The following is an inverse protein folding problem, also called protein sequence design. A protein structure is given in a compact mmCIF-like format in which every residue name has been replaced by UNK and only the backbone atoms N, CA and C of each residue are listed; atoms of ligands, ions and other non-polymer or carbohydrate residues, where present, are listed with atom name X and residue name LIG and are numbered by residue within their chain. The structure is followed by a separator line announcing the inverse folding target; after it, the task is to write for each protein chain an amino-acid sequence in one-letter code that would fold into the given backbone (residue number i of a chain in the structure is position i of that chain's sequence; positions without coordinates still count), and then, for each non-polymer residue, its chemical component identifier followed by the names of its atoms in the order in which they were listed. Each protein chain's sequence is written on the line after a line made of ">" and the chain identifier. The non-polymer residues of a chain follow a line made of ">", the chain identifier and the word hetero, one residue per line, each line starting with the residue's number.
data_IF_020758305808
#
_entry.id   IF_020758305808
#
_cell.length_a   1.000
_cell.length_b   1.000
_cell.length_c   1.000
_cell.angle_alpha   90.00
_cell.angle_beta   90.00
_cell.angle_gamma   90.00
#
_symmetry.space_group_name_H-M   'P 1'
#
loop_
_entity.id
_entity.type
_entity.pdbx_description
1 polymer ?
#
# COMPACT_ATOMS: atom_id res chain seq x y z
N UNK A 1 -12.02 22.61 2.08
CA UNK A 1 -11.93 21.83 2.39
C UNK A 1 -11.09 20.86 1.77
N UNK A 2 -9.68 20.36 2.41
CA UNK A 2 -8.73 19.36 1.34
C UNK A 2 -9.41 18.02 1.57
N UNK A 3 -9.92 17.56 0.11
CA UNK A 3 -10.47 16.18 0.14
C UNK A 3 -9.67 15.15 0.86
N UNK A 4 -10.06 13.99 1.13
CA UNK A 4 -9.31 12.79 1.75
C UNK A 4 -8.94 12.23 0.78
N UNK A 5 -8.92 12.15 -0.38
CA UNK A 5 -8.53 11.55 -1.38
C UNK A 5 -7.21 12.91 -2.08
N UNK A 6 -7.29 13.46 -1.61
CA UNK A 6 -6.42 14.51 -2.13
C UNK A 6 -4.52 14.07 -1.59
N UNK A 7 -4.98 14.03 0.42
CA UNK A 7 -4.18 13.80 1.34
C UNK A 7 -4.01 12.02 1.08
N UNK A 8 -4.84 11.20 0.52
CA UNK A 8 -4.32 9.76 0.29
C UNK A 8 -3.59 9.84 -0.61
N UNK A 9 -3.69 10.71 -1.98
CA UNK A 9 -2.85 10.18 -3.19
C UNK A 9 -1.27 11.14 -2.88
N UNK A 10 -1.60 12.42 -2.31
CA UNK A 10 -0.21 13.04 -1.37
C UNK A 10 0.57 11.70 -0.90
N UNK A 11 -0.16 11.12 0.13
CA UNK A 11 0.54 9.76 0.97
C UNK A 11 1.02 8.83 -0.16
N UNK A 12 0.10 8.01 -1.12
CA UNK A 12 0.69 7.46 -2.02
C UNK A 12 2.14 8.16 -2.90
N UNK A 13 1.69 8.95 -3.18
CA UNK A 13 3.46 9.49 -3.93
C UNK A 13 4.46 9.77 -3.13
N UNK A 14 4.24 9.99 -1.85
CA UNK A 14 5.46 10.13 -0.98
C UNK A 14 5.84 8.44 -0.76
N UNK A 15 4.76 7.57 -0.45
CA UNK A 15 5.49 6.57 0.84
C UNK A 15 5.95 5.54 -1.10
N UNK A 16 5.07 5.93 -2.16
CA UNK A 16 6.47 5.12 -3.41
C UNK A 16 7.70 5.75 -3.63
N UNK A 17 7.77 6.82 -3.58
CA UNK A 17 8.98 7.41 -3.46
C UNK A 17 10.08 6.79 -2.73
N UNK A 18 9.57 6.76 -1.55
CA UNK A 18 10.31 6.11 -0.31
C UNK A 18 10.70 5.16 -0.66
N UNK A 19 10.04 3.76 -1.32
CA UNK A 19 9.51 2.71 -1.60
C UNK A 19 10.87 2.14 -2.54
N UNK A 20 10.46 2.96 -3.65
CA UNK A 20 11.03 2.95 -4.70
C UNK A 20 12.42 3.69 -5.51
N UNK A 21 12.85 3.68 -4.10
CA UNK A 21 13.97 4.92 -4.16
C UNK A 21 14.95 4.53 -5.28
N UNK A 22 15.31 5.68 -6.54
CA UNK A 22 16.14 5.09 -7.12
C UNK A 22 17.84 5.76 -7.14
N UNK A 23 18.63 4.75 -7.21
CA UNK A 23 19.97 4.22 -7.09
C UNK A 23 20.93 5.38 -7.02
N UNK A 24 20.43 6.53 -8.03
CA UNK A 24 21.60 7.84 -8.34
C UNK A 24 21.30 9.17 -7.41
N UNK A 25 20.68 8.94 -6.90
CA UNK A 25 19.92 10.23 -5.65
C UNK A 25 20.86 10.36 -4.41
N UNK A 26 21.97 11.10 -4.52
CA UNK A 26 22.68 11.19 -3.56
C UNK A 26 21.98 11.58 -2.20
N UNK A 27 21.84 10.34 -0.84
CA UNK A 27 20.83 10.31 -0.38
C UNK A 27 21.50 11.25 1.18
N UNK A 28 21.45 12.40 1.35
CA UNK A 28 21.76 13.16 2.32
C UNK A 28 21.20 12.53 3.82
N UNK A 29 21.25 11.94 4.12
CA UNK A 29 20.90 10.78 5.78
C UNK A 29 19.84 12.11 5.97
N UNK A 30 19.83 13.49 6.49
CA UNK A 30 18.74 14.04 7.18
C UNK A 30 17.26 14.59 6.16
N UNK A 31 17.63 14.49 4.41
CA UNK A 31 16.63 14.30 3.83
C UNK A 31 15.68 12.52 4.07
N UNK A 32 16.51 11.94 4.20
CA UNK A 32 15.98 10.36 4.71
C UNK A 32 14.96 10.24 5.66
N UNK A 33 15.57 10.96 6.72
CA UNK A 33 14.72 11.00 7.74
C UNK A 33 13.69 11.93 7.76
N UNK A 34 13.71 13.16 7.12
CA UNK A 34 12.71 13.96 6.89
C UNK A 34 11.56 13.46 6.01
N UNK A 35 11.97 12.85 5.44
CA UNK A 35 10.91 12.01 4.26
C UNK A 35 9.94 11.18 5.04
N UNK A 36 10.78 10.21 6.01
CA UNK A 36 10.52 8.83 6.39
C UNK A 36 8.82 9.92 7.75
N UNK A 37 9.78 10.72 8.67
CA UNK A 37 9.00 11.51 9.40
C UNK A 37 7.68 12.42 8.82
N UNK A 38 7.66 12.13 7.29
CA UNK A 38 6.62 13.55 6.48
C UNK A 38 5.66 12.45 6.51
N UNK A 39 6.10 11.24 5.76
CA UNK A 39 5.53 9.89 5.44
C UNK A 39 4.23 9.24 6.97
N UNK A 40 5.39 9.24 8.18
CA UNK A 40 4.18 8.73 9.16
C UNK A 40 3.53 10.00 10.00
N UNK A 41 3.51 11.03 9.90
CA UNK A 41 3.09 12.12 10.42
C UNK A 41 1.57 12.27 9.28
N UNK A 42 1.81 12.23 8.18
CA UNK A 42 0.71 12.21 7.17
C UNK A 42 -0.23 11.07 7.02
N UNK A 43 0.38 10.14 7.41
CA UNK A 43 -0.51 8.43 7.60
C UNK A 43 -1.12 8.84 9.16
N UNK A 44 -0.61 9.24 10.27
CA UNK A 44 -1.32 9.51 11.41
C UNK A 44 -2.30 10.45 11.28
N UNK A 45 -2.06 11.20 10.94
CA UNK A 45 -3.36 12.40 10.61
C UNK A 45 -4.37 11.54 9.57
N UNK A 46 -3.57 11.39 8.72
CA UNK A 46 -4.81 10.98 8.03
C UNK A 46 -5.92 9.65 8.15
N UNK A 47 -5.03 9.06 9.55
CA UNK A 47 -5.73 7.74 9.47
C UNK A 47 -7.05 8.47 10.53
N UNK A 48 -6.18 8.93 12.00
CA UNK A 48 -7.29 9.90 12.67
C UNK A 48 -8.68 10.58 12.16
N UNK A 49 -8.37 11.49 10.75
CA UNK A 49 -9.43 11.97 9.94
C UNK A 49 -9.99 10.49 9.68
N UNK A 50 -9.98 9.67 9.14
CA UNK A 50 -10.32 8.98 8.58
C UNK A 50 -11.71 8.18 9.58
N UNK A 51 -10.76 7.98 10.83
CA UNK A 51 -11.48 7.17 11.48
C UNK A 51 -12.71 7.88 12.50
N UNK A 52 -12.29 8.85 12.72
CA UNK A 52 -13.61 10.31 13.16
C UNK A 52 -14.68 10.61 11.64
N UNK A 53 -13.95 10.54 10.47
CA UNK A 53 -15.26 10.52 9.69
C UNK A 53 -16.33 9.44 9.64
N UNK A 54 -16.30 8.30 9.42
CA UNK A 54 -16.60 6.83 9.56
C UNK A 54 -16.67 6.98 8.35
N UNK A 55 -17.38 5.51 7.92
CA UNK A 55 -17.73 4.83 6.72
C UNK A 55 -17.80 5.76 6.04
N UNK A 56 -16.63 6.09 4.57
CA UNK A 56 -16.96 6.51 3.25
C UNK A 56 -17.56 5.83 2.17
N UNK A 57 -17.53 6.22 0.92
CA UNK A 57 -17.70 5.59 -0.46
C UNK A 57 -16.94 4.27 -0.74
N UNK A 58 -17.00 2.70 -0.70
CA UNK A 58 -16.15 1.64 -0.91
C UNK A 58 -14.91 2.43 -1.79
N UNK A 59 -14.55 3.08 -3.05
CA UNK A 59 -13.67 3.22 -4.10
C UNK A 59 -13.15 4.47 -3.08
N UNK A 60 -13.22 5.35 -1.99
CA UNK A 60 -12.71 6.69 -1.59
C UNK A 60 -12.39 5.88 -0.21
N UNK A 61 -12.98 4.75 0.31
CA UNK A 61 -12.42 3.82 1.37
C UNK A 61 -11.27 3.36 1.33
N UNK A 62 -11.03 2.53 -0.40
CA UNK A 62 -10.10 1.97 -0.79
C UNK A 62 -9.07 2.38 -1.30
N UNK A 63 -8.85 4.09 -1.18
CA UNK A 63 -7.75 4.72 -1.45
C UNK A 63 -7.25 5.43 -0.23
N UNK A 64 -8.12 5.42 -0.07
CA UNK A 64 -7.69 5.88 1.88
C UNK A 64 -6.86 4.58 2.70
N UNK A 65 -7.56 3.34 2.57
CA UNK A 65 -6.65 2.05 2.86
C UNK A 65 -5.33 2.34 2.23
N UNK A 66 -5.31 1.51 0.77
CA UNK A 66 -4.09 1.71 0.08
C UNK A 66 -3.24 2.61 0.38
N UNK A 67 -3.29 4.08 0.60
CA UNK A 67 -2.81 4.92 1.08
C UNK A 67 -1.76 5.06 2.51
N UNK A 68 -3.05 4.69 3.33
CA UNK A 68 -2.41 4.03 4.77
C UNK A 68 -1.59 2.77 4.98
N UNK A 69 -1.98 1.53 3.91
CA UNK A 69 -0.61 0.91 3.88
C UNK A 69 0.46 1.15 3.56
N UNK A 70 0.44 1.53 1.93
CA UNK A 70 1.98 1.95 1.51
C UNK A 70 2.10 3.31 2.24
N UNK A 71 1.71 3.92 3.44
CA UNK A 71 2.75 4.67 4.44
C UNK A 71 3.04 4.08 5.43
N UNK A 72 2.39 3.49 6.04
CA UNK A 72 3.28 2.30 7.11
C UNK A 72 4.20 1.75 6.57
N UNK A 73 3.94 0.95 5.60
CA UNK A 73 5.19 0.26 5.02
C UNK A 73 6.23 0.83 4.52
N UNK A 74 6.11 1.93 3.87
CA UNK A 74 7.00 2.50 3.35
C UNK A 74 8.27 3.23 4.69
N UNK A 75 7.80 3.85 5.65
CA UNK A 75 8.36 4.54 7.23
C UNK A 75 9.01 3.46 8.01
N UNK A 76 10.28 3.86 7.77
CA UNK A 76 11.23 2.80 9.05
C UNK A 76 10.97 3.37 10.45
N UNK A 77 9.89 4.14 10.94
CA UNK A 77 9.39 4.77 11.89
C UNK A 77 8.14 4.25 12.55
N UNK A 78 7.90 4.23 13.73
CA UNK A 78 7.09 3.39 14.26
C UNK A 78 6.67 3.44 15.88
N UNK A 79 5.50 3.76 15.98
CA UNK A 79 4.93 3.72 17.56
C UNK A 79 4.66 2.40 18.01
N UNK A 80 4.32 2.03 19.21
CA UNK A 80 3.40 1.16 19.51
C UNK A 80 2.18 0.85 19.20
N UNK A 81 1.63 1.95 18.57
CA UNK A 81 0.06 1.67 17.16
C UNK A 81 0.12 1.37 15.89
N UNK A 82 1.25 2.06 15.36
CA UNK A 82 1.37 1.21 13.75
C UNK A 82 0.80 -0.05 13.61
N UNK A 83 1.14 -1.43 14.73
CA UNK A 83 0.31 -2.20 14.12
C UNK A 83 -1.06 -2.30 14.27
N UNK A 84 -1.24 -1.83 15.19
CA UNK A 84 -2.81 -1.67 15.65
C UNK A 84 -3.50 -1.32 14.46
N UNK A 85 -3.13 0.05 13.75
CA UNK A 85 -3.62 1.01 12.93
C UNK A 85 -3.80 -0.06 11.30
N UNK A 86 -2.39 -0.53 10.89
CA UNK A 86 -2.73 -1.57 10.32
C UNK A 86 -3.91 -2.34 10.42
N UNK A 87 -3.95 -3.27 11.67
CA UNK A 87 -4.76 -4.53 11.35
C UNK A 87 -6.17 -3.40 11.58
N UNK A 88 -6.76 -2.93 11.64
CA UNK A 88 -7.96 -1.71 11.36
C UNK A 88 -7.98 -1.07 9.75
N UNK A 89 -6.84 -1.13 9.02
CA UNK A 89 -7.09 -0.77 7.70
C UNK A 89 -7.59 -2.05 6.94
N UNK A 90 -6.64 -3.14 7.58
CA UNK A 90 -6.69 -4.34 6.94
C UNK A 90 -8.82 -4.84 7.22
N UNK A 91 -8.91 -4.34 8.92
CA UNK A 91 -10.12 -4.66 8.84
C UNK A 91 -11.52 -3.92 7.55
N UNK A 92 -11.28 -2.69 7.53
CA UNK A 92 -12.07 -2.09 6.62
C UNK A 92 -11.51 -2.74 4.93
N UNK A 93 -10.17 -3.19 4.74
CA UNK A 93 -10.11 -3.50 3.32
C UNK A 93 -11.18 -5.09 3.25
N UNK A 94 -11.13 -5.85 4.26
CA UNK A 94 -11.72 -7.13 4.09
C UNK A 94 -13.23 -6.90 3.72
N UNK A 95 -13.83 -5.51 3.90
CA UNK A 95 -15.23 -5.36 4.32
C UNK A 95 -15.40 -4.33 2.44
N UNK A 96 -14.20 -3.74 2.06
CA UNK A 96 -14.32 -3.19 0.45
C UNK A 96 -13.88 -3.88 -0.37
N UNK A 97 -13.04 -4.80 -0.49
CA UNK A 97 -12.48 -5.22 -1.31
C UNK A 97 -13.68 -5.84 -2.22
N UNK A 98 -14.96 -6.62 -1.60
CA UNK A 98 -15.61 -7.89 -2.09
C UNK A 98 -16.89 -6.89 -3.01
N UNK A 99 -16.58 -5.40 -2.79
CA UNK A 99 -17.72 -4.25 -3.56
C UNK A 99 -16.61 -3.28 -4.37
N UNK A 100 -15.55 -3.61 -4.63
CA UNK A 100 -14.78 -2.65 -5.97
C UNK A 100 -14.62 -3.98 -7.28
N UNK A 101 -14.75 -2.93 -8.05
CA UNK A 101 -14.69 -3.28 -9.38
C UNK A 101 -13.14 -3.91 -9.94
N UNK A 102 -12.96 -4.73 -10.29
CA UNK A 102 -11.82 -5.32 -11.60
C UNK A 102 -10.95 -3.67 -12.11
N UNK A 103 -10.20 -3.30 -11.35
CA UNK A 103 -9.69 -2.63 -11.48
C UNK A 103 -7.96 -2.34 -10.86
N UNK A 104 -6.97 -1.38 -11.65
CA UNK A 104 -5.59 -0.92 -10.95
C UNK A 104 -5.71 -0.94 -8.96
N UNK A 105 -7.19 -0.15 -9.05
CA UNK A 105 -6.94 0.33 -7.73
C UNK A 105 -7.38 -1.18 -7.03
N UNK A 106 -7.99 -1.73 -7.35
CA UNK A 106 -7.79 -3.10 -6.31
C UNK A 106 -7.42 -3.83 -5.94
N UNK A 107 -6.18 -4.11 -7.58
CA UNK A 107 -4.99 -5.17 -7.31
C UNK A 107 -3.95 -4.07 -6.71
N UNK A 108 -3.91 -3.20 -6.21
CA UNK A 108 -2.75 -2.84 -5.51
C UNK A 108 -3.15 -3.07 -4.33
N UNK A 109 -4.39 -3.04 -3.81
CA UNK A 109 -5.16 -3.03 -2.28
C UNK A 109 -5.16 -4.50 -2.15
N UNK A 110 -4.96 -5.61 -2.97
CA UNK A 110 -4.96 -6.80 -2.94
C UNK A 110 -3.72 -7.48 -2.65
N UNK A 111 -2.38 -6.54 -3.17
CA UNK A 111 -0.78 -6.96 -2.97
C UNK A 111 -0.69 -6.13 -2.01
N UNK A 112 -0.90 -5.22 -1.50
CA UNK A 112 -0.94 -4.80 0.30
C UNK A 112 -1.36 -5.28 0.89
N UNK A 113 -2.15 -5.68 0.93
CA UNK A 113 -3.22 -6.98 1.66
C UNK A 113 -2.53 -8.01 2.02
N UNK A 114 -2.01 -8.69 0.67
CA UNK A 114 -1.42 -10.15 0.83
C UNK A 114 -0.02 -9.54 1.49
N UNK A 115 0.64 -8.40 1.06
CA UNK A 115 2.06 -8.52 2.08
C UNK A 115 1.76 -8.43 3.63
N UNK A 116 0.94 -7.91 4.02
CA UNK A 116 0.67 -7.81 5.39
C UNK A 116 0.03 -9.36 6.00
N UNK A 117 -0.45 -10.10 5.70
CA UNK A 117 -1.25 -11.18 6.05
C UNK A 117 -1.06 -12.34 5.28
N UNK A 118 -0.23 -12.44 4.44
CA UNK A 118 0.05 -13.55 3.62
C UNK A 118 -1.06 -14.85 3.36
N UNK A 119 -2.01 -14.13 3.40
CA UNK A 119 -3.00 -14.71 2.56
C UNK A 119 -3.08 -15.63 1.19
N UNK A 120 -3.24 -16.57 0.74
CA UNK A 120 -3.29 -17.13 -0.62
C UNK A 120 -4.29 -16.53 -1.65
N UNK A 121 -5.43 -16.41 -0.41
CA UNK A 121 -6.80 -16.19 -1.29
C UNK A 121 -6.61 -15.03 -2.23
N UNK A 122 -6.10 -13.58 -1.40
CA UNK A 122 -4.97 -12.45 -2.16
C UNK A 122 -4.78 -12.62 -3.43
N UNK A 123 -3.50 -13.13 -3.30
CA UNK A 123 -2.73 -12.79 -4.01
C UNK A 123 -3.51 -14.19 -5.74
N UNK A 124 -4.26 -14.81 -5.22
CA UNK A 124 -5.04 -15.58 -6.45
C UNK A 124 -5.74 -14.78 -6.94
N UNK A 125 -6.39 -13.87 -6.20
CA UNK A 125 -7.63 -13.23 -6.76
C UNK A 125 -6.84 -11.66 -7.78
N UNK A 126 -5.69 -11.41 -7.25
CA UNK A 126 -4.83 -11.02 -7.45
C UNK A 126 -4.27 -11.16 -9.29
N UNK A 127 -3.80 -12.27 -9.15
CA UNK A 127 -3.15 -12.82 -10.28
C UNK A 127 -4.84 -13.33 -10.99
N UNK A 128 -5.73 -13.41 -11.06
CA UNK A 128 -7.12 -13.54 -12.02
C UNK A 128 -7.41 -12.14 -12.40
N UNK A 129 -6.74 -11.01 -11.44
CA UNK A 129 -7.12 -9.66 -12.27
C UNK A 129 -5.97 -9.95 -13.26
N UNK A 130 -4.74 -9.67 -13.19
CA UNK A 130 -3.72 -9.81 -14.70
C UNK A 130 -3.76 -10.38 -15.23
N UNK A 131 -4.36 -11.69 -15.65
CA UNK A 131 -5.24 -12.82 -16.03
C UNK A 131 -6.09 -12.49 -17.38
N UNK A 132 -7.18 -11.38 -16.69
CA UNK A 132 -8.05 -10.53 -17.03
C UNK A 132 -7.51 -9.93 -18.00
N UNK A 133 -6.64 -8.77 -17.93
CA UNK A 133 -5.54 -7.60 -18.83
C UNK A 133 -4.89 -8.29 -19.70
N UNK A 134 -4.49 -9.73 -19.52
CA UNK A 134 -3.42 -10.33 -20.17
C UNK A 134 -3.78 -10.15 -22.25
N UNK A 135 -4.59 -9.92 -22.50
CA UNK A 135 -5.02 -9.19 -23.61
C UNK A 135 -4.66 -8.12 -24.74
N UNK A 136 -3.93 -7.60 -23.87
CA UNK A 136 -3.70 -6.05 -23.73
C UNK A 136 -2.11 -6.41 -22.79
N UNK A 137 -1.77 -4.67 -23.56
CA UNK A 137 -0.40 -4.49 -23.24
C UNK A 137 -0.89 -3.48 -22.15
N UNK A 138 -0.02 -3.83 -20.47
CA UNK A 138 -0.45 -3.56 -19.84
C UNK A 138 0.59 -1.96 -19.20
N UNK A 139 0.17 -1.31 -18.77
CA UNK A 139 0.49 -0.03 -18.21
C UNK A 139 2.08 0.09 -17.10
N UNK A 140 2.96 0.86 -17.45
CA UNK A 140 3.63 1.03 -16.16
C UNK A 140 3.19 0.61 -14.85
N UNK A 141 2.57 1.09 -14.30
CA UNK A 141 2.26 0.85 -12.83
C UNK A 141 1.14 -0.53 -13.24
N UNK A 142 0.78 -0.90 -13.89
CA UNK A 142 0.22 -2.14 -13.65
C UNK A 142 1.35 -3.47 -13.59
N UNK A 143 2.43 -3.26 -14.82
CA UNK A 143 3.86 -3.99 -14.56
C UNK A 143 4.70 -4.12 -13.10
N UNK A 144 4.41 -2.77 -12.60
CA UNK A 144 5.23 -2.65 -11.34
C UNK A 144 4.40 -3.16 -10.13
N UNK A 145 3.27 -2.95 -10.09
CA UNK A 145 2.53 -4.29 -9.03
C UNK A 145 2.15 -5.45 -9.52
N UNK A 146 2.59 -5.79 -10.28
CA UNK A 146 2.47 -7.06 -10.98
C UNK A 146 3.97 -7.78 -10.43
N UNK A 147 5.14 -6.82 -10.72
CA UNK A 147 6.18 -7.50 -10.27
C UNK A 147 6.56 -7.20 -8.66
N UNK A 148 5.71 -6.51 -8.06
CA UNK A 148 5.49 -6.38 -6.23
C UNK A 148 5.21 -7.70 -5.67
N UNK A 149 4.27 -8.24 -6.23
CA UNK A 149 3.09 -9.05 -5.90
C UNK A 149 4.35 -10.53 -6.39
N UNK A 150 4.73 -10.66 -7.05
CA UNK A 150 6.09 -11.47 -7.56
C UNK A 150 6.83 -11.29 -6.95
N UNK A 151 7.27 -10.54 -6.39
CA UNK A 151 8.62 -10.33 -5.08
C UNK A 151 8.40 -10.83 -4.12
N UNK A 152 7.07 -10.59 -3.10
CA UNK A 152 6.49 -11.21 -2.43
C UNK A 152 5.94 -12.42 -2.49
N UNK A 153 5.71 -12.97 -3.27
CA UNK A 153 5.42 -14.51 -3.56
C UNK A 153 6.61 -15.20 -3.69
N UNK A 154 7.74 -14.39 -3.99
CA UNK A 154 9.46 -14.96 -4.54
C UNK A 154 9.87 -15.11 -2.86
N UNK A 155 9.47 -14.17 -1.87
CA UNK A 155 10.43 -14.32 -0.71
C UNK A 155 9.16 -13.84 0.05
N UNK A 156 8.24 -15.10 0.75
CA UNK A 156 7.50 -15.24 1.58
C UNK A 156 7.86 -15.07 2.93
N UNK A 157 9.31 -15.70 3.38
CA UNK A 157 10.19 -15.64 4.85
C UNK A 157 11.51 -14.20 4.22
N UNK A 158 11.08 -13.40 4.80
CA UNK A 158 12.51 -12.49 4.79
C UNK A 158 13.37 -12.44 5.63
N UNK A 159 12.76 -12.83 6.61
CA UNK A 159 13.91 -13.45 7.82
C UNK A 159 14.85 -14.48 7.47
N UNK A 160 14.35 -15.57 6.50
CA UNK A 160 14.77 -16.63 6.51
C UNK A 160 16.15 -16.45 5.17
N UNK A 161 17.66 -16.85 5.72
CA UNK A 161 18.65 -16.84 5.04
C UNK A 161 18.40 -17.52 3.99
N UNK A 162 18.67 -17.40 2.53
CA UNK A 162 18.60 -18.26 1.13
C UNK A 162 20.17 -18.47 1.32
N UNK A 163 20.59 -20.06 1.65
CA UNK A 163 22.02 -20.17 1.58
C UNK A 163 22.58 -20.27 0.24
N UNK A 164 23.05 -19.67 -0.11
CA UNK A 164 24.07 -19.19 -1.53
C UNK A 164 24.50 -20.86 -2.03
#
# INVERSE_FOLDING_TARGET
>A
MESFTTKALELQRLAHQLLFFEEDASLYSDDFCRQNRTVLTLSDTLYSLWNTAGSLMPEEDAEVCLALLMGYNATIYGDSNKQEHIQQVLDCCWKVLPHLPVSLQKLRLLTYCYGEVYDDALSREAHDILKSWGGRELTTEEQEIAGLLDSMEANPYPWEEIEE
#
